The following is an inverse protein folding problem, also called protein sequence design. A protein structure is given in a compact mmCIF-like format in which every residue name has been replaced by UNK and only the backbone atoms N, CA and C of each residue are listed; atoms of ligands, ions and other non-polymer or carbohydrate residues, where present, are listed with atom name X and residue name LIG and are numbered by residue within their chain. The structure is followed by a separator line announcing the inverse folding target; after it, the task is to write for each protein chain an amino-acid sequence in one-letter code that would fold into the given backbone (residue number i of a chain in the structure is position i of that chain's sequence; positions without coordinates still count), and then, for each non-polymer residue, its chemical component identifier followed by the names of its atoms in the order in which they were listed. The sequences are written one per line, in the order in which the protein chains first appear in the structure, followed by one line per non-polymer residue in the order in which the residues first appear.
data_IF_964263989520
#
_entry.id   IF_964263989520
#
_cell.length_a   1.000
_cell.length_b   1.000
_cell.length_c   1.000
_cell.angle_alpha   90.00
_cell.angle_beta   90.00
_cell.angle_gamma   90.00
#
_symmetry.space_group_name_H-M   'P 1'
#
loop_
_entity.id
_entity.type
_entity.pdbx_description
1 polymer ?
#
# COMPACT_ATOMS: atom_id res chain seq x y z
N UNK A 1 -22.84 -24.05 11.20
CA UNK A 1 -21.22 -23.47 11.35
C UNK A 1 -21.40 -22.45 12.69
N UNK A 2 -20.84 -22.56 14.01
CA UNK A 2 -21.00 -21.69 15.00
C UNK A 2 -19.95 -20.72 14.74
N UNK A 3 -20.52 -19.65 14.97
CA UNK A 3 -19.40 -18.25 14.57
C UNK A 3 -19.45 -17.71 15.88
N UNK A 4 -17.61 -17.74 16.73
CA UNK A 4 -17.48 -18.01 17.57
C UNK A 4 -17.11 -16.01 17.65
N UNK A 5 -18.01 -15.32 18.26
CA UNK A 5 -17.64 -13.70 18.51
C UNK A 5 -16.51 -13.83 18.76
N UNK A 6 -15.38 -12.67 18.02
CA UNK A 6 -14.09 -12.38 18.72
C UNK A 6 -14.05 -12.40 20.06
N UNK A 7 -13.18 -11.94 20.45
CA UNK A 7 -12.50 -12.21 22.03
C UNK A 7 -12.56 -10.60 22.50
N UNK A 8 -13.49 -10.24 23.44
CA UNK A 8 -13.51 -8.53 23.73
C UNK A 8 -12.20 -7.96 23.76
N UNK A 9 -11.92 -7.58 22.51
CA UNK A 9 -10.50 -6.27 22.98
C UNK A 9 -10.22 -6.62 21.31
N UNK A 10 -10.61 -7.77 20.43
CA UNK A 10 -9.91 -7.96 19.10
C UNK A 10 -10.09 -7.12 17.91
N UNK A 11 -9.23 -6.41 17.08
CA UNK A 11 -9.57 -5.81 16.33
C UNK A 11 -10.53 -6.27 15.33
N UNK A 12 -11.63 -5.36 15.09
CA UNK A 12 -12.33 -5.20 14.06
C UNK A 12 -11.82 -5.63 12.54
N UNK A 13 -12.38 -6.71 11.53
CA UNK A 13 -11.81 -7.45 10.62
C UNK A 13 -10.98 -6.15 9.47
N UNK A 14 -11.93 -4.97 9.33
CA UNK A 14 -11.38 -4.13 9.03
C UNK A 14 -10.16 -2.87 9.60
N UNK A 15 -10.24 -2.99 11.30
CA UNK A 15 -9.23 -2.78 11.72
C UNK A 15 -7.91 -3.38 11.32
N UNK A 16 -8.15 -4.90 11.46
CA UNK A 16 -7.34 -5.50 10.91
C UNK A 16 -6.45 -5.48 9.75
N UNK A 17 -7.43 -5.29 8.47
CA UNK A 17 -6.87 -5.08 7.17
C UNK A 17 -6.49 -3.56 7.24
N UNK A 18 -6.91 -2.39 8.15
CA UNK A 18 -5.74 -1.41 8.08
C UNK A 18 -4.86 -1.55 8.73
N UNK A 19 -4.74 -1.70 9.84
CA UNK A 19 -3.06 -2.59 10.70
C UNK A 19 -1.92 -2.95 9.33
N UNK A 20 -2.67 -4.10 9.11
CA UNK A 20 -1.59 -4.88 8.05
C UNK A 20 -1.44 -3.98 6.74
N UNK A 21 -1.94 -3.33 6.29
CA UNK A 21 -1.86 -2.57 5.28
C UNK A 21 -0.64 -1.28 5.55
N UNK A 22 -1.30 -0.74 6.36
CA UNK A 22 0.23 0.14 7.20
C UNK A 22 1.32 -0.22 7.33
N UNK A 23 1.62 -2.17 7.88
CA UNK A 23 3.23 -2.18 7.73
C UNK A 23 3.24 -2.83 6.58
N UNK A 24 2.67 -3.12 5.38
CA UNK A 24 3.37 -2.96 4.65
C UNK A 24 3.45 -1.52 3.55
N UNK A 25 3.03 -0.87 3.77
CA UNK A 25 3.45 0.63 3.78
C UNK A 25 4.57 1.52 4.27
N UNK A 26 4.44 0.73 5.63
CA UNK A 26 5.83 1.17 6.30
C UNK A 26 6.89 0.24 5.82
N UNK A 27 6.85 -0.60 5.28
CA UNK A 27 7.96 -1.29 5.54
C UNK A 27 8.14 -2.43 6.35
N UNK A 28 7.30 -2.60 7.00
CA UNK A 28 7.26 -3.58 8.13
C UNK A 28 6.99 -5.15 7.99
N UNK A 29 6.19 -5.11 6.79
CA UNK A 29 6.12 -6.66 6.30
C UNK A 29 7.31 -7.07 5.18
N UNK A 30 7.93 -7.78 5.51
CA UNK A 30 9.04 -8.10 4.58
C UNK A 30 8.53 -9.08 3.57
N UNK A 31 7.33 -9.53 3.60
CA UNK A 31 6.64 -9.75 2.30
C UNK A 31 5.50 -8.93 1.20
N UNK A 32 5.62 -8.15 1.71
CA UNK A 32 5.31 -6.92 1.18
C UNK A 32 6.03 -6.85 -0.15
N UNK A 33 5.44 -6.17 -1.56
CA UNK A 33 5.98 -5.78 -2.43
C UNK A 33 5.53 -4.08 -2.51
N UNK A 34 6.73 -3.82 -3.04
CA UNK A 34 6.59 -1.80 -3.16
C UNK A 34 7.32 -1.86 -4.89
N UNK A 35 6.33 -1.23 -5.76
CA UNK A 35 6.38 -1.02 -6.70
C UNK A 35 5.93 0.68 -6.64
N UNK A 36 7.36 1.31 -7.54
CA UNK A 36 6.74 2.67 -8.45
C UNK A 36 6.29 2.55 -10.21
N UNK A 37 5.14 2.80 -10.35
CA UNK A 37 4.91 3.23 -11.80
C UNK A 37 5.97 4.11 -12.59
N UNK A 38 6.24 3.04 -13.47
CA UNK A 38 7.46 4.39 -14.32
C UNK A 38 7.09 5.57 -14.81
N UNK A 39 5.97 5.95 -15.14
CA UNK A 39 5.39 7.45 -15.32
C UNK A 39 5.41 8.15 -14.30
N UNK A 40 5.22 7.77 -13.01
CA UNK A 40 5.13 8.37 -11.71
C UNK A 40 6.88 8.59 -11.38
N UNK A 41 7.84 7.70 -11.66
CA UNK A 41 8.74 8.12 -11.59
C UNK A 41 9.41 9.02 -12.44
N UNK A 42 9.29 8.80 -13.35
CA UNK A 42 9.69 10.19 -14.89
C UNK A 42 9.08 11.52 -15.00
N UNK A 43 8.12 11.50 -14.10
CA UNK A 43 7.56 12.66 -13.63
C UNK A 43 8.30 13.35 -13.02
N UNK A 44 8.91 13.02 -12.18
CA UNK A 44 10.15 13.44 -10.66
C UNK A 44 11.54 13.63 -11.57
N UNK A 45 11.87 12.87 -12.92
CA UNK A 45 12.97 13.48 -13.53
C UNK A 45 13.83 11.92 -14.32
N UNK A 46 14.65 11.83 -14.07
CA UNK A 46 15.73 10.31 -14.82
C UNK A 46 15.06 8.99 -13.62
N UNK A 47 14.59 7.79 -15.07
CA UNK A 47 14.10 6.88 -14.38
C UNK A 47 15.44 6.03 -13.87
N UNK A 48 16.86 6.50 -14.30
CA UNK A 48 18.04 5.30 -13.94
C UNK A 48 19.04 6.26 -13.05
N UNK A 49 19.96 5.60 -12.57
CA UNK A 49 21.11 6.54 -12.14
C UNK A 49 20.73 7.08 -10.46
N UNK A 50 21.48 7.84 -9.67
CA UNK A 50 21.56 8.68 -8.69
C UNK A 50 20.72 9.04 -8.07
N UNK A 51 19.86 10.20 -9.20
CA UNK A 51 18.68 10.89 -9.07
C UNK A 51 17.55 10.03 -9.12
N UNK A 52 17.58 8.73 -9.88
CA UNK A 52 16.03 7.67 -9.54
C UNK A 52 16.36 7.30 -8.56
N UNK A 53 17.08 7.28 -7.90
CA UNK A 53 17.15 6.57 -6.65
C UNK A 53 16.72 7.40 -5.59
N UNK A 54 17.24 8.69 -5.82
CA UNK A 54 16.63 9.74 -4.64
C UNK A 54 15.52 9.57 -5.04
N UNK A 55 14.82 9.95 -6.11
CA UNK A 55 13.26 10.10 -6.42
C UNK A 55 12.34 9.41 -5.69
N UNK A 56 12.93 7.72 -6.10
CA UNK A 56 12.30 6.92 -5.75
C UNK A 56 12.14 6.60 -3.76
N UNK A 57 13.21 7.01 -2.84
CA UNK A 57 13.65 6.91 -1.97
C UNK A 57 12.24 8.41 -1.05
N UNK A 58 12.32 9.69 -2.08
CA UNK A 58 11.11 10.69 -1.75
C UNK A 58 10.23 9.96 -1.94
N UNK A 59 9.87 9.34 -2.91
CA UNK A 59 8.45 8.68 -3.18
C UNK A 59 8.03 7.88 -2.01
N UNK A 60 9.16 6.88 -1.68
CA UNK A 60 8.63 5.57 -0.50
C UNK A 60 8.59 6.40 1.02
N UNK A 61 9.08 7.52 0.95
CA UNK A 61 9.32 8.78 2.40
C UNK A 61 7.79 8.99 2.41
N UNK A 62 7.24 9.77 1.38
CA UNK A 62 5.77 10.41 1.46
C UNK A 62 5.17 9.67 1.55
N UNK A 63 5.04 8.39 0.65
CA UNK A 63 3.78 7.42 0.97
C UNK A 63 3.84 6.81 2.44
N UNK A 64 4.80 6.89 3.18
CA UNK A 64 4.79 6.70 4.72
C UNK A 64 4.16 7.45 5.10
N UNK A 65 4.30 8.82 5.20
CA UNK A 65 3.55 9.76 5.54
C UNK A 65 2.30 10.54 5.04
N UNK A 66 1.34 9.33 4.00
CA UNK A 66 0.52 10.13 3.35
C UNK A 66 -0.76 10.17 4.33
N UNK A 67 -1.98 10.94 4.01
CA UNK A 67 -3.24 10.59 4.62
C UNK A 67 -4.14 9.46 3.76
N UNK A 68 -5.10 9.15 4.22
CA UNK A 68 -6.59 8.27 4.15
C UNK A 68 -7.55 9.30 3.79
N UNK A 69 -8.58 8.94 2.87
CA UNK A 69 -9.83 9.68 3.27
C UNK A 69 -10.68 8.97 4.02
N UNK A 70 -11.83 9.47 4.46
CA UNK A 70 -12.72 8.71 5.52
C UNK A 70 -13.46 7.63 4.31
N UNK A 71 -13.18 7.71 3.03
CA UNK A 71 -13.90 6.43 1.98
C UNK A 71 -12.44 5.53 2.09
N UNK A 72 -11.67 5.39 2.22
CA UNK A 72 -10.78 4.46 2.08
C UNK A 72 -10.37 4.12 3.65
N UNK A 73 -11.04 3.29 4.29
CA UNK A 73 -10.98 3.19 6.48
C UNK A 73 -9.96 1.67 6.30
N UNK A 74 -9.94 0.97 5.52
CA UNK A 74 -8.77 0.15 5.08
C UNK A 74 -7.65 0.78 4.68
N UNK A 75 -7.72 2.25 4.85
CA UNK A 75 -6.20 2.67 4.78
C UNK A 75 -5.48 2.05 3.37
N UNK A 76 -6.11 1.54 1.89
CA UNK A 76 -5.89 1.03 1.05
C UNK A 76 -5.69 2.17 -0.10
N UNK A 77 -6.00 3.11 -0.33
CA UNK A 77 -5.88 4.12 -1.25
C UNK A 77 -5.32 5.64 -0.24
N UNK A 78 -4.17 5.55 -0.32
CA UNK A 78 -3.20 7.09 0.20
C UNK A 78 -3.13 8.18 -0.69
N UNK A 79 -3.36 9.66 -0.16
CA UNK A 79 -3.25 10.54 -1.47
C UNK A 79 -1.60 11.72 -0.59
N UNK A 80 -0.90 11.68 -1.84
CA UNK A 80 -0.22 12.88 -1.03
C UNK A 80 0.50 13.60 -2.68
N UNK A 81 1.02 14.70 -1.97
CA UNK A 81 1.79 15.74 -3.39
C UNK A 81 3.73 15.67 -2.98
N UNK A 82 3.88 15.65 -4.36
CA UNK A 82 5.36 15.41 -4.30
C UNK A 82 5.60 16.46 -5.80
N UNK A 83 6.65 17.57 -5.29
CA UNK A 83 6.61 18.32 -6.66
C UNK A 83 5.44 19.14 -7.65
N UNK A 84 4.24 19.20 -6.29
CA UNK A 84 3.28 19.58 -7.24
C UNK A 84 2.42 18.82 -8.01
N UNK A 85 3.24 17.58 -7.90
CA UNK A 85 2.38 16.50 -8.77
C UNK A 85 1.81 15.33 -7.57
N UNK A 86 -0.03 15.29 -7.78
CA UNK A 86 -0.85 14.29 -7.07
C UNK A 86 -0.62 12.99 -7.10
N UNK A 87 0.12 12.14 -6.02
CA UNK A 87 0.41 10.80 -6.42
C UNK A 87 -0.78 9.68 -4.97
N UNK A 88 -0.71 8.79 -5.81
CA UNK A 88 -1.47 8.09 -4.97
C UNK A 88 -0.51 6.79 -4.20
N UNK A 89 -0.97 6.25 -3.24
CA UNK A 89 -0.26 5.10 -3.12
C UNK A 89 -1.71 3.84 -2.98
N UNK A 90 -1.63 2.80 -3.42
CA UNK A 90 -2.74 1.63 -3.76
C UNK A 90 -1.82 0.46 -2.94
N UNK A 91 -2.77 -0.18 -2.16
CA UNK A 91 -2.46 -1.14 -1.63
C UNK A 91 -3.38 -2.64 -1.74
N UNK A 92 -3.11 -3.57 -2.66
CA UNK A 92 -3.80 -4.89 -2.91
C UNK A 92 -3.54 -5.91 -2.32
N UNK A 93 -4.45 -6.89 -1.75
CA UNK A 93 -4.51 -7.88 -1.41
C UNK A 93 -4.43 -9.24 -2.22
N UNK A 94 -3.37 -9.63 -2.75
CA UNK A 94 -3.38 -10.83 -3.39
C UNK A 94 -2.67 -12.07 -2.79
N UNK A 95 -2.90 -13.03 -3.18
CA UNK A 95 -2.99 -14.88 -2.77
C UNK A 95 -0.97 -14.49 -2.75
N UNK A 96 -0.85 -15.90 -1.88
CA UNK A 96 0.57 -15.66 -1.87
C UNK A 96 1.50 -15.95 -3.64
N UNK A 97 0.74 -16.37 -4.55
CA UNK A 97 1.29 -16.81 -5.75
C UNK A 97 0.90 -15.31 -6.78
N UNK A 98 0.51 -14.23 -6.43
CA UNK A 98 0.08 -13.29 -7.20
C UNK A 98 -0.93 -13.53 -7.88
N UNK A 99 -1.50 -14.29 -8.34
CA UNK A 99 -1.98 -14.77 -9.25
C UNK A 99 -3.73 -14.47 -9.45
N UNK A 100 -4.13 -14.16 -8.21
CA UNK A 100 -5.78 -14.10 -7.57
C UNK A 100 -5.56 -12.73 -6.25
N UNK A 101 -6.66 -12.22 -6.07
CA UNK A 101 -7.23 -11.54 -4.92
C UNK A 101 -7.04 -12.49 -3.64
N UNK A 102 -6.36 -12.29 -2.66
CA UNK A 102 -6.59 -12.78 -1.17
C UNK A 102 -7.98 -13.16 -0.87
N UNK A 103 -8.26 -14.54 -0.28
CA UNK A 103 -9.48 -15.07 -0.11
C UNK A 103 -10.06 -14.44 1.43
N UNK A 104 -8.67 -14.06 2.05
CA UNK A 104 -8.96 -13.48 3.73
C UNK A 104 -7.98 -12.54 3.44
N UNK A 105 -8.17 -11.12 3.26
CA UNK A 105 -6.91 -9.78 3.64
C UNK A 105 -6.75 -9.80 5.03
N UNK A 106 -7.54 -10.40 5.90
CA UNK A 106 -7.49 -9.96 7.54
C UNK A 106 -6.53 -10.94 8.11
N UNK A 107 -5.97 -11.98 7.18
CA UNK A 107 -4.80 -13.38 7.19
C UNK A 107 -3.77 -12.90 6.55
N UNK A 108 -2.87 -12.74 7.44
CA UNK A 108 -1.09 -11.95 6.67
C UNK A 108 -0.46 -13.59 6.46
N UNK A 109 -0.94 -14.76 6.69
CA UNK A 109 -0.17 -15.56 6.34
C UNK A 109 -1.04 -16.16 5.05
N UNK A 110 -1.82 -15.68 4.56
CA UNK A 110 -2.25 -16.04 2.99
C UNK A 110 -2.69 -14.65 2.21
N UNK A 111 -1.83 -13.74 2.66
CA UNK A 111 -2.20 -12.53 2.13
C UNK A 111 -0.56 -12.05 1.69
N UNK A 112 -0.53 -11.72 0.30
CA UNK A 112 0.54 -11.10 0.01
C UNK A 112 -0.02 -9.29 -0.09
N UNK A 113 0.70 -8.61 0.07
CA UNK A 113 0.41 -6.85 -0.45
C UNK A 113 1.30 -6.89 -1.54
N UNK A 114 0.70 -5.89 -2.18
CA UNK A 114 1.43 -4.92 -3.48
C UNK A 114 1.16 -3.74 -3.07
N UNK A 115 1.99 -2.62 -2.43
CA UNK A 115 2.27 -1.48 -2.56
C UNK A 115 2.39 -0.87 -3.35
N UNK A 116 1.78 0.43 -4.19
CA UNK A 116 1.29 0.86 -5.81
C UNK A 116 1.81 2.37 -5.33
N UNK A 117 3.24 2.85 -6.08
CA UNK A 117 2.81 4.49 -5.99
C UNK A 117 2.72 4.76 -7.02
N UNK A 118 1.78 5.83 -7.51
CA UNK A 118 1.91 5.82 -8.98
C UNK A 118 0.57 7.09 -8.85
N UNK A 119 0.58 7.65 -10.29
CA UNK A 119 -0.14 8.54 -10.54
C UNK A 119 -1.70 8.42 -10.52
N UNK A 120 -2.71 9.60 -10.44
CA UNK A 120 -4.03 9.19 -10.30
C UNK A 120 -4.42 8.83 -11.96
N UNK A 121 -3.71 9.18 -13.21
CA UNK A 121 -4.06 8.16 -14.96
C UNK A 121 -3.17 7.16 -14.85
N UNK A 122 -2.52 6.59 -14.08
CA UNK A 122 -2.15 4.91 -14.30
C UNK A 122 -2.84 4.09 -13.63
N UNK A 123 -4.26 4.77 -12.97
CA UNK A 123 -5.04 3.68 -12.55
C UNK A 123 -6.40 3.47 -13.57
#
# INVERSE_FOLDING_TARGET
MLTIAPPAGAPTRLEQIAHLNDRARLGLDRTARIVVTRNCLATLGPIEGPVAMLNQARLMAAARSCTFSADSPERDLGVFAIDGHTVWVKIDSYDRNLEYGSDDPADPVLTTRVVTILLPEDW
#
